data_IF_176299784162
#
_entry.id   IF_176299784162
#
_cell.length_a   1.000
_cell.length_b   1.000
_cell.length_c   1.000
_cell.angle_alpha   90.00
_cell.angle_beta   90.00
_cell.angle_gamma   90.00
#
_symmetry.space_group_name_H-M   'P 1'
#
loop_
_entity.id
_entity.type
_entity.pdbx_description
1 polymer ?
#
# COMPACT_ATOMS: atom_id res chain seq x y z
N UNK A 1 0.55 23.98 10.48
CA UNK A 1 0.68 22.66 9.84
C UNK A 1 1.45 22.09 9.48
N UNK A 2 1.33 23.16 7.88
CA UNK A 2 2.13 22.59 7.16
C UNK A 2 4.33 22.03 7.34
N UNK A 3 5.03 22.90 8.17
CA UNK A 3 6.09 22.51 8.80
C UNK A 3 6.10 21.50 8.92
N UNK A 4 5.62 20.69 9.83
CA UNK A 4 5.11 19.56 10.42
C UNK A 4 5.38 18.55 9.50
N UNK A 5 4.72 18.55 8.48
CA UNK A 5 4.32 17.62 7.14
C UNK A 5 5.57 17.38 6.28
N UNK A 6 6.43 18.85 6.11
CA UNK A 6 7.66 18.61 5.29
C UNK A 6 8.68 17.88 6.50
N UNK A 7 9.03 18.05 7.52
CA UNK A 7 9.97 16.96 8.19
C UNK A 7 9.05 15.72 7.98
N UNK A 8 8.23 15.04 8.35
CA UNK A 8 7.90 14.09 8.00
C UNK A 8 8.00 13.20 6.90
N UNK A 9 7.87 14.35 5.61
CA UNK A 9 8.15 13.68 4.56
C UNK A 9 9.68 13.54 3.67
N UNK A 10 10.68 14.44 4.49
CA UNK A 10 11.66 13.90 4.41
C UNK A 10 12.64 12.87 4.76
N UNK A 11 11.73 12.15 6.20
CA UNK A 11 12.06 10.82 6.36
C UNK A 11 11.33 9.54 6.26
N UNK A 12 10.03 9.94 4.92
CA UNK A 12 9.72 9.03 4.23
C UNK A 12 10.41 8.41 3.21
N UNK A 13 11.23 9.39 2.12
CA UNK A 13 11.86 8.64 0.97
C UNK A 13 13.90 8.87 1.55
N UNK A 14 13.99 7.84 2.42
CA UNK A 14 15.60 7.06 2.49
C UNK A 14 16.10 7.26 0.76
N UNK A 15 15.75 6.29 -0.22
CA UNK A 15 16.31 6.40 -1.18
C UNK A 15 15.78 7.19 -2.53
N UNK A 16 15.05 8.09 -2.81
CA UNK A 16 14.05 8.74 -4.08
C UNK A 16 14.24 10.58 -4.14
N UNK A 17 15.09 10.60 -2.39
CA UNK A 17 14.63 12.32 -2.49
C UNK A 17 13.86 12.72 -1.69
N UNK A 18 13.90 14.21 -0.95
CA UNK A 18 13.25 14.34 -0.53
C UNK A 18 12.10 15.02 -1.26
N UNK A 19 10.61 15.03 -1.31
CA UNK A 19 9.15 15.47 -1.80
C UNK A 19 9.76 16.84 -1.64
N UNK A 20 10.65 17.24 -2.42
CA UNK A 20 11.04 19.11 -2.11
C UNK A 20 10.33 19.73 -3.16
N UNK A 21 8.86 19.99 -3.11
CA UNK A 21 8.19 20.58 -3.92
C UNK A 21 8.19 22.30 -3.08
N UNK A 22 8.24 23.41 -3.91
CA UNK A 22 8.09 24.18 -3.29
C UNK A 22 6.37 24.41 -2.76
N UNK A 23 6.56 25.37 -2.19
CA UNK A 23 4.84 25.23 -1.14
C UNK A 23 3.65 25.29 -2.08
N UNK A 24 4.08 26.39 -3.32
CA UNK A 24 3.41 26.53 -4.62
C UNK A 24 2.67 25.30 -5.25
N UNK A 25 3.53 24.34 -5.15
CA UNK A 25 3.38 23.35 -6.04
C UNK A 25 2.92 22.30 -5.15
N UNK A 26 2.25 22.28 -3.87
CA UNK A 26 1.98 21.40 -2.86
C UNK A 26 0.64 21.16 -3.09
N UNK A 27 -0.04 22.36 -3.28
CA UNK A 27 -1.54 22.07 -3.22
C UNK A 27 -2.15 21.35 -4.32
N UNK A 28 -1.35 21.93 -5.75
CA UNK A 28 -1.84 21.55 -6.77
C UNK A 28 -1.36 19.39 -6.80
N UNK A 29 -0.13 19.34 -6.51
CA UNK A 29 0.47 17.94 -6.08
C UNK A 29 -0.80 17.16 -5.13
N UNK A 30 -1.28 17.35 -4.00
CA UNK A 30 -2.03 17.73 -3.17
C UNK A 30 -3.10 16.90 -3.96
N UNK A 31 -3.69 17.68 -4.87
CA UNK A 31 -5.09 17.67 -5.62
C UNK A 31 -5.14 16.65 -6.49
N UNK A 32 -3.90 16.46 -7.43
CA UNK A 32 -3.48 15.53 -8.23
C UNK A 32 -2.79 14.21 -8.04
N UNK A 33 -2.60 14.03 -7.00
CA UNK A 33 -1.95 12.61 -6.14
C UNK A 33 -3.11 12.01 -4.79
N UNK A 34 -3.89 12.94 -4.44
CA UNK A 34 -4.74 12.53 -3.02
C UNK A 34 -5.88 12.86 -3.64
N UNK A 35 -6.20 13.77 -4.16
CA UNK A 35 -7.36 14.16 -4.40
C UNK A 35 -8.18 12.98 -4.68
N UNK A 36 -9.51 13.02 -4.52
CA UNK A 36 -10.77 11.85 -4.61
C UNK A 36 -11.26 12.06 -5.96
N UNK A 37 -10.54 10.66 -7.02
CA UNK A 37 -11.64 10.83 -8.15
C UNK A 37 -12.22 9.17 -8.28
N UNK A 38 -12.84 8.80 -9.20
CA UNK A 38 -12.99 7.46 -9.40
C UNK A 38 -11.86 6.70 -9.60
N UNK A 39 -10.90 7.12 -10.22
CA UNK A 39 -9.38 6.37 -10.59
C UNK A 39 -8.19 6.41 -10.07
N UNK A 40 -8.29 7.33 -8.36
CA UNK A 40 -7.70 6.81 -7.63
C UNK A 40 -7.97 6.72 -6.32
N UNK A 41 -7.50 6.08 -5.20
CA UNK A 41 -7.64 5.98 -3.68
C UNK A 41 -6.41 6.06 -2.96
N UNK A 42 -6.54 6.85 -2.20
CA UNK A 42 -5.70 7.02 -0.79
C UNK A 42 -5.78 7.41 0.17
N UNK A 43 -5.38 6.58 1.07
CA UNK A 43 -5.48 6.58 2.65
C UNK A 43 -4.01 6.43 3.47
N UNK A 44 -4.46 6.89 4.21
CA UNK A 44 -3.40 6.63 5.60
C UNK A 44 -3.91 5.29 7.05
N UNK A 45 -2.92 4.34 6.89
CA UNK A 45 -3.04 3.22 7.79
C UNK A 45 -2.69 3.72 9.53
N UNK A 46 -3.48 3.75 9.96
CA UNK A 46 -3.50 3.71 11.77
C UNK A 46 -2.88 2.43 12.63
N UNK A 47 -2.29 3.06 13.32
CA UNK A 47 -2.19 1.48 14.03
C UNK A 47 -3.17 1.15 15.12
N UNK A 48 -3.79 -0.01 15.23
CA UNK A 48 -4.91 0.13 16.73
C UNK A 48 -4.08 0.40 17.70
N UNK A 49 -3.42 0.18 18.54
CA UNK A 49 -2.98 0.16 19.68
C UNK A 49 -2.92 1.72 20.19
N UNK A 50 -1.89 2.31 19.17
CA UNK A 50 -2.10 3.66 19.59
C UNK A 50 -2.37 5.12 18.73
N UNK A 51 -2.90 4.67 17.76
CA UNK A 51 -3.71 5.66 16.97
C UNK A 51 -2.62 6.56 16.08
N UNK A 52 -1.10 5.78 16.37
CA UNK A 52 0.21 6.49 15.23
C UNK A 52 -0.14 6.03 13.88
N UNK A 53 0.06 7.16 12.75
CA UNK A 53 -0.05 6.71 11.40
C UNK A 53 1.28 6.59 11.10
N UNK A 54 0.99 5.12 10.38
CA UNK A 54 2.60 4.09 10.50
C UNK A 54 2.82 4.05 8.60
N UNK A 55 1.76 4.31 7.82
CA UNK A 55 1.80 4.33 6.78
C UNK A 55 0.68 5.03 5.80
N UNK A 56 1.20 5.27 4.27
CA UNK A 56 -0.23 5.35 3.50
C UNK A 56 -0.44 4.26 2.43
N UNK A 57 -1.57 4.39 1.82
CA UNK A 57 -1.58 3.52 0.86
C UNK A 57 -2.27 3.92 -0.42
N UNK A 58 -2.63 3.54 -1.38
CA UNK A 58 -3.16 3.96 -2.54
C UNK A 58 -3.29 2.76 -3.99
N UNK A 59 -4.42 3.10 -4.54
CA UNK A 59 -3.88 2.88 -5.75
C UNK A 59 -4.89 3.89 -6.75
N UNK A 60 -4.39 3.74 -8.12
CA UNK A 60 -4.63 4.45 -8.86
C UNK A 60 -4.52 3.76 -10.49
N UNK A 61 -5.56 4.17 -11.47
CA UNK A 61 -5.52 4.00 -12.50
C UNK A 61 -4.35 4.75 -13.72
N UNK A 62 -3.77 4.18 -13.89
CA UNK A 62 -3.02 4.28 -14.97
C UNK A 62 -2.84 4.34 -16.60
N UNK A 63 -3.55 5.26 -17.13
CA UNK A 63 -3.92 5.25 -18.62
C UNK A 63 -3.43 5.01 -19.79
N UNK A 64 -1.73 5.11 -19.66
CA UNK A 64 -0.48 4.73 -20.40
C UNK A 64 -0.38 3.03 -20.47
N UNK A 65 -1.10 2.76 -19.71
CA UNK A 65 -0.85 1.21 -19.48
C UNK A 65 -2.23 0.46 -19.19
N UNK A 66 -3.35 0.88 -19.04
CA UNK A 66 -4.98 0.49 -19.07
C UNK A 66 -4.90 -0.68 -17.81
N UNK A 67 -3.96 -0.37 -16.79
CA UNK A 67 -4.32 -1.03 -15.75
C UNK A 67 -4.09 -0.08 -14.64
N UNK A 68 -4.36 -0.49 -13.08
CA UNK A 68 -4.38 0.00 -11.72
C UNK A 68 -3.27 -0.40 -11.42
N UNK A 69 -2.48 0.78 -10.62
CA UNK A 69 -1.20 0.44 -9.66
C UNK A 69 -1.43 0.70 -8.77
N UNK A 70 -0.88 0.06 -7.61
CA UNK A 70 -0.96 0.19 -5.97
C UNK A 70 0.42 0.98 -5.41
N UNK A 71 0.11 1.47 -4.55
CA UNK A 71 1.56 2.47 -3.60
C UNK A 71 1.35 2.16 -2.47
N UNK A 72 2.58 1.57 -1.27
CA UNK A 72 2.70 1.88 -0.36
C UNK A 72 3.53 2.02 0.18
N UNK A 73 4.08 3.14 1.34
CA UNK A 73 4.74 4.11 2.06
C UNK A 73 4.99 3.77 3.26
N UNK A 74 5.67 2.96 3.72
CA UNK A 74 6.15 2.81 5.09
C UNK A 74 6.26 3.85 5.92
N UNK A 75 6.36 4.53 6.94
CA UNK A 75 7.40 5.49 7.32
C UNK A 75 8.36 4.68 7.87
N UNK A 76 9.39 5.92 8.01
CA UNK A 76 10.39 5.10 8.70
C UNK A 76 11.09 4.33 10.06
N UNK A 77 9.99 4.44 10.65
CA UNK A 77 9.89 4.51 12.27
C UNK A 77 9.19 2.60 12.53
N UNK A 78 8.51 2.57 11.46
CA UNK A 78 7.79 1.42 11.12
C UNK A 78 7.81 0.27 9.91
N UNK A 79 9.14 0.62 9.69
CA UNK A 79 9.65 -0.54 8.61
C UNK A 79 10.25 -1.31 9.73
N UNK A 80 10.61 -2.60 8.65
CA UNK A 80 10.93 -4.07 9.22
C UNK A 80 10.11 -4.41 10.19
N UNK A 81 8.64 -3.96 10.99
CA UNK A 81 7.75 -4.32 11.95
C UNK A 81 7.16 -4.99 11.59
N UNK A 82 6.85 -5.82 10.51
CA UNK A 82 5.67 -6.17 9.85
C UNK A 82 4.66 -5.88 9.86
N UNK A 83 3.84 -4.58 9.94
CA UNK A 83 3.06 -4.03 9.15
C UNK A 83 2.48 -3.98 7.60
N UNK A 84 3.46 -4.30 6.80
CA UNK A 84 3.18 -4.17 5.52
C UNK A 84 2.19 -5.00 4.73
N UNK A 85 2.28 -6.08 5.09
CA UNK A 85 1.69 -7.57 4.74
C UNK A 85 0.08 -7.40 5.28
N UNK A 86 -0.20 -7.03 6.43
CA UNK A 86 -1.67 -6.81 7.08
C UNK A 86 -2.10 -5.34 6.02
N UNK A 87 -1.38 -4.06 6.08
CA UNK A 87 -1.90 -3.03 5.43
C UNK A 87 -1.97 -3.07 3.64
N UNK A 88 -1.11 -3.73 2.95
CA UNK A 88 -1.18 -4.22 1.69
C UNK A 88 -2.74 -5.24 1.72
N UNK A 89 -3.39 -6.04 2.51
CA UNK A 89 -4.51 -6.67 2.57
C UNK A 89 -5.23 -6.09 2.94
N UNK A 90 -5.09 -5.18 3.43
CA UNK A 90 -6.74 -3.83 4.00
C UNK A 90 -6.94 -2.86 2.48
N UNK A 91 -6.10 -2.90 1.73
CA UNK A 91 -6.09 -2.19 0.24
C UNK A 91 -6.34 -3.12 -0.32
N UNK A 92 -6.14 -4.30 -0.79
CA UNK A 92 -6.79 -4.92 -1.52
C UNK A 92 -8.03 -5.78 -1.32
N UNK A 93 -8.17 -5.37 -0.05
CA UNK A 93 -9.51 -5.94 -0.03
C UNK A 93 -10.71 -5.02 0.18
N UNK A 94 -10.34 -3.17 -0.10
CA UNK A 94 -11.01 -2.51 -0.89
C UNK A 94 -10.95 -2.94 -1.82
N UNK A 95 -10.01 -2.46 -2.49
CA UNK A 95 -9.86 -2.09 -3.90
C UNK A 95 -10.95 -3.27 -4.91
N UNK A 96 -10.62 -4.92 -4.14
CA UNK A 96 -11.40 -5.94 -4.60
C UNK A 96 -13.00 -6.15 -4.31
N UNK A 97 -13.19 -5.73 -3.11
CA UNK A 97 -14.56 -5.94 -2.46
C UNK A 97 -15.27 -4.71 -2.47
N UNK A 98 -14.94 -3.85 -2.75
CA UNK A 98 -15.75 -2.14 -2.67
C UNK A 98 -15.95 -1.58 -4.04
N UNK A 99 -14.28 -1.84 -4.83
CA UNK A 99 -14.15 -0.72 -5.92
C UNK A 99 -14.78 -1.84 -7.05
N UNK A 100 -14.46 -3.03 -6.46
CA UNK A 100 -14.95 -3.78 -7.97
C UNK A 100 -14.43 -3.90 -8.42
N UNK A 101 -12.65 -3.65 -8.45
CA UNK A 101 -11.03 -3.19 -9.29
C UNK A 101 -11.29 -5.10 -9.94
N UNK A 102 -10.67 -5.39 -10.68
CA UNK A 102 -10.65 -6.87 -11.27
C UNK A 102 -9.13 -7.43 -10.92
N UNK A 103 -7.99 -6.70 -11.34
CA UNK A 103 -6.73 -6.42 -11.26
C UNK A 103 -5.76 -5.45 -10.42
N UNK A 104 -4.66 -5.76 -10.29
CA UNK A 104 -3.80 -4.29 -10.12
C UNK A 104 -2.20 -5.23 -10.37
N UNK A 105 -1.53 -4.40 -10.27
CA UNK A 105 -0.12 -3.94 -10.86
C UNK A 105 0.47 -3.46 -9.59
N UNK A 106 1.66 -3.84 -10.06
CA UNK A 106 2.62 -3.20 -9.23
C UNK A 106 4.36 -3.49 -9.74
N UNK A 107 4.37 -2.35 -10.02
CA UNK A 107 6.27 -2.01 -11.00
C UNK A 107 7.62 -1.61 -10.15
N UNK A 108 8.88 -2.52 -9.62
CA UNK A 108 9.71 -2.40 -8.86
C UNK A 108 10.97 -2.58 -9.81
N UNK A 109 11.18 -1.13 -9.40
CA UNK A 109 12.88 -1.06 -10.14
C UNK A 109 13.72 -1.94 -9.61
N UNK A 110 14.30 -2.53 -10.44
CA UNK A 110 15.43 -4.24 -10.13
C UNK A 110 16.62 -3.42 -9.54
N UNK A 111 17.07 -2.19 -10.14
CA UNK A 111 18.24 -1.42 -9.64
C UNK A 111 17.81 -0.99 -7.91
N UNK A 112 17.40 -0.56 -7.60
CA UNK A 112 16.71 -0.75 -6.04
C UNK A 112 16.75 -1.62 -5.44
N UNK A 113 16.74 -2.86 -5.52
CA UNK A 113 17.12 -3.83 -4.89
C UNK A 113 16.14 -3.96 -3.73
N UNK A 114 14.77 -3.75 -3.91
CA UNK A 114 13.51 -3.85 -2.94
C UNK A 114 12.86 -5.16 -2.77
N UNK A 115 13.36 -5.55 -2.29
CA UNK A 115 13.33 -7.24 -1.94
C UNK A 115 12.35 -7.57 -1.03
N UNK A 116 12.68 -6.68 0.33
CA UNK A 116 11.29 -6.27 1.17
C UNK A 116 9.97 -6.06 0.50
N UNK A 117 10.05 -5.25 -0.35
CA UNK A 117 8.50 -5.10 -1.23
C UNK A 117 8.08 -6.34 -1.54
N UNK A 118 9.16 -6.87 -2.63
CA UNK A 118 8.73 -7.68 -3.12
C UNK A 118 8.12 -8.68 -2.63
N UNK A 119 8.72 -9.12 -1.24
CA UNK A 119 8.32 -10.23 -1.07
C UNK A 119 7.00 -10.16 -0.27
N UNK A 120 7.03 -8.96 0.85
CA UNK A 120 5.63 -8.37 0.47
C UNK A 120 4.50 -8.43 -0.21
N UNK A 121 4.62 -8.40 -1.12
CA UNK A 121 3.67 -8.52 -2.49
C UNK A 121 3.30 -9.84 -3.22
N UNK A 122 4.53 -10.67 -2.91
CA UNK A 122 4.73 -12.08 -2.85
C UNK A 122 3.47 -12.78 -2.12
N UNK A 123 3.27 -12.08 -0.90
CA UNK A 123 2.68 -12.96 0.33
C UNK A 123 1.19 -12.70 -0.03
N UNK A 124 1.27 -11.65 -0.45
CA UNK A 124 -0.51 -11.30 -0.63
C UNK A 124 -0.68 -11.75 -2.00
N UNK A 125 -0.35 -12.38 -2.13
CA UNK A 125 -0.82 -13.15 -3.65
C UNK A 125 -0.05 -12.58 -5.04
N UNK A 126 0.47 -11.72 -5.04
CA UNK A 126 1.02 -11.29 -6.43
C UNK A 126 1.90 -11.97 -7.10
N UNK A 127 1.53 -12.18 -8.35
CA UNK A 127 2.25 -13.69 -9.44
C UNK A 127 3.35 -12.21 -9.74
N UNK A 128 4.89 -12.63 -10.05
CA UNK A 128 5.81 -12.24 -11.40
C UNK A 128 5.51 -12.39 -12.55
N UNK A 129 4.95 -11.35 -13.14
CA UNK A 129 4.82 -11.20 -14.79
C UNK A 129 6.55 -11.24 -15.68
N UNK A 130 7.70 -10.76 -15.13
CA UNK A 130 8.59 -10.93 -15.53
C UNK A 130 9.41 -9.85 -15.47
N UNK A 131 10.80 -8.84 -16.21
CA UNK A 131 10.88 -8.30 -16.05
C UNK A 131 11.52 -7.65 -17.21
N UNK A 132 11.24 -6.32 -17.24
CA UNK A 132 11.11 -5.27 -18.83
C UNK A 132 11.46 -4.26 -18.42
N UNK A 133 12.53 -3.54 -19.36
CA UNK A 133 13.06 -1.77 -19.04
C UNK A 133 13.90 -1.64 -17.75
N UNK A 134 14.28 -3.30 -17.03
CA UNK A 134 14.63 -2.78 -15.43
C UNK A 134 13.72 -2.57 -14.30
N UNK A 135 12.44 -2.78 -14.73
CA UNK A 135 11.28 -2.88 -13.74
C UNK A 135 10.79 -4.48 -13.76
N UNK A 136 10.82 -4.98 -12.64
CA UNK A 136 9.88 -6.13 -12.04
C UNK A 136 8.60 -5.91 -12.25
N UNK A 137 7.94 -6.63 -13.47
CA UNK A 137 6.32 -6.18 -12.81
C UNK A 137 5.81 -7.37 -12.44
N UNK A 138 4.62 -7.01 -11.33
CA UNK A 138 3.98 -7.85 -10.37
C UNK A 138 2.66 -7.53 -10.84
N UNK A 139 1.91 -8.77 -10.62
CA UNK A 139 0.49 -8.64 -10.61
C UNK A 139 -0.46 -9.70 -9.70
N UNK A 140 -1.79 -8.96 -9.42
CA UNK A 140 -2.85 -10.08 -8.94
C UNK A 140 -4.39 -9.59 -9.44
N UNK A 141 -4.85 -10.84 -9.56
CA UNK A 141 -6.48 -10.93 -9.94
C UNK A 141 -7.26 -11.03 -8.94
N UNK A 142 -7.92 -10.28 -8.90
CA UNK A 142 -9.18 -10.69 -7.82
C UNK A 142 -10.02 -11.70 -7.53
N UNK A 143 -10.18 -12.70 -8.25
CA UNK A 143 -10.53 -14.29 -8.32
C UNK A 143 -9.29 -14.90 -7.26
N UNK A 144 -8.37 -15.08 -7.79
CA UNK A 144 -6.97 -15.42 -7.02
C UNK A 144 -6.97 -14.85 -5.62
N UNK A 145 -6.81 -13.75 -5.43
CA UNK A 145 -7.35 -13.21 -4.15
C UNK A 145 -8.68 -13.64 -3.11
N UNK A 146 -9.27 -13.79 -3.49
CA UNK A 146 -10.73 -14.39 -2.95
C UNK A 146 -10.42 -15.78 -2.71
N UNK A 147 -10.14 -16.37 -3.62
CA UNK A 147 -10.12 -18.22 -3.63
C UNK A 147 -8.95 -18.15 -2.41
N UNK A 148 -7.73 -17.26 -1.96
CA UNK A 148 -6.90 -17.65 -1.37
C UNK A 148 -7.45 -17.00 0.02
N UNK A 149 -8.11 -16.28 0.24
CA UNK A 149 -8.86 -15.66 1.54
C UNK A 149 -9.87 -16.74 2.01
N UNK A 150 -10.42 -17.34 1.35
CA UNK A 150 -11.57 -18.57 1.84
C UNK A 150 -10.74 -19.62 2.73
N UNK A 151 -9.32 -19.91 2.10
CA UNK A 151 -8.80 -21.02 2.63
C UNK A 151 -8.33 -21.00 3.89
N UNK A 152 -8.48 -19.19 4.28
CA UNK A 152 -7.47 -19.32 5.82
C UNK A 152 -8.62 -19.84 6.09
N UNK A 153 -8.27 -21.00 7.61
CA UNK A 153 -9.65 -20.85 8.81
C UNK A 153 -9.72 -19.32 9.33
N UNK A 154 -10.92 -19.38 9.90
CA UNK A 154 -11.26 -18.28 10.69
C UNK A 154 -11.26 -18.70 12.40
N UNK A 155 -9.67 -18.22 12.52
CA UNK A 155 -9.38 -19.16 13.83
C UNK A 155 -11.03 -18.49 15.05
N UNK A 156 -11.95 -19.40 15.39
CA UNK A 156 -12.55 -19.02 16.30
C UNK A 156 -12.02 -17.73 17.57
N UNK A 157 -13.28 -16.57 17.26
CA UNK A 157 -12.68 -15.50 18.67
C UNK A 157 -12.91 -16.21 19.99
N UNK A 158 -11.43 -15.38 20.12
CA UNK A 158 -10.96 -16.16 21.45
C UNK A 158 -12.33 -15.70 22.59
N UNK A 159 -12.69 -16.01 23.11
CA UNK A 159 -13.82 -16.10 23.81
C UNK A 159 -13.63 -15.55 25.17
N UNK A 160 -13.32 -14.37 25.86
CA UNK A 160 -12.91 -14.00 26.62
C UNK A 160 -13.90 -14.80 28.15
N UNK A 161 -13.86 -16.11 28.65
CA UNK A 161 -14.09 -16.23 30.04
C UNK A 161 -14.06 -15.24 31.32
N UNK A 162 -15.20 -14.38 31.49
CA UNK A 162 -15.58 -13.75 32.46
C UNK A 162 -14.84 -15.09 33.64
N UNK A 163 -13.93 -14.83 34.57
CA UNK A 163 -13.62 -15.00 35.65
C UNK A 163 -14.18 -13.95 36.39
N UNK A 164 -15.11 -14.15 36.99
CA UNK A 164 -15.74 -13.53 38.49
C UNK A 164 -15.45 -14.52 39.60
N UNK A 165 -14.53 -13.76 39.90
CA UNK A 165 -14.03 -13.99 41.62
C UNK A 165 -13.77 -12.95 42.55
#
# INVERSE_FOLDING_TARGET
MQRKLRCGLRRLHRDTGCIDYPDEVLSGWYENMIGQGPERFHTYIKRSADSAWIRDVCFHYTHGKDWWDVGIVMYAPYQGKGYAVPALKLMLDHAFRVCGISRIHNDFKVARNEIAAWETHRKEGFRELGVENGFLHMMIIKEAYLCAAQKVPVDDPINPTAETA
#
